data_IF_144551882055
#
_entry.id   IF_144551882055
#
_cell.length_a   1.000
_cell.length_b   1.000
_cell.length_c   1.000
_cell.angle_alpha   90.00
_cell.angle_beta   90.00
_cell.angle_gamma   90.00
#
_symmetry.space_group_name_H-M   'P 1'
#
loop_
_entity.id
_entity.type
_entity.pdbx_description
1 polymer ?
#
# COMPACT_ATOMS: atom_id res chain seq x y z
N UNK A 1 -31.08 65.99 28.64
CA UNK A 1 -30.83 65.68 27.23
C UNK A 1 -29.47 64.61 27.28
N UNK A 2 -28.20 65.40 27.58
CA UNK A 2 -27.28 64.46 27.88
C UNK A 2 -27.27 62.93 27.89
N UNK A 3 -28.19 62.56 29.16
CA UNK A 3 -28.01 61.81 29.42
C UNK A 3 -28.91 60.16 28.14
N UNK A 4 -29.61 60.85 27.49
CA UNK A 4 -30.33 60.06 26.17
C UNK A 4 -29.44 59.57 25.19
N UNK A 5 -28.77 60.96 24.84
CA UNK A 5 -27.29 60.28 24.11
C UNK A 5 -26.47 59.26 23.97
N UNK A 6 -26.05 59.39 25.95
CA UNK A 6 -25.17 58.37 26.00
C UNK A 6 -25.84 56.99 26.24
N UNK A 7 -26.67 57.15 26.71
CA UNK A 7 -27.28 55.44 26.40
C UNK A 7 -27.54 54.88 25.36
N UNK A 8 -28.44 55.69 23.93
CA UNK A 8 -28.14 55.09 23.17
C UNK A 8 -26.83 55.29 21.77
N UNK A 9 -25.35 55.63 22.32
CA UNK A 9 -24.10 55.28 22.10
C UNK A 9 -24.31 53.86 22.73
N UNK A 10 -24.47 53.59 24.32
CA UNK A 10 -24.11 52.44 24.62
C UNK A 10 -24.98 50.76 23.88
N UNK A 11 -26.09 51.51 23.73
CA UNK A 11 -27.34 50.43 23.46
C UNK A 11 -26.11 50.05 21.86
N UNK A 12 -26.14 50.77 20.92
CA UNK A 12 -25.31 50.85 19.81
C UNK A 12 -23.63 50.15 19.89
N UNK A 13 -23.15 50.34 20.96
CA UNK A 13 -21.80 49.92 20.99
C UNK A 13 -21.99 48.72 21.22
N UNK A 14 -23.49 48.17 22.61
CA UNK A 14 -23.65 46.64 22.94
C UNK A 14 -23.93 45.33 21.57
N UNK A 15 -24.79 46.46 20.87
CA UNK A 15 -25.85 45.81 19.77
C UNK A 15 -24.22 45.17 18.55
N UNK A 16 -23.44 46.38 18.17
CA UNK A 16 -22.49 45.94 17.56
C UNK A 16 -21.23 45.07 17.87
N UNK A 17 -20.70 44.85 19.01
CA UNK A 17 -20.62 43.85 19.55
C UNK A 17 -21.10 42.55 19.88
N UNK A 18 -22.02 42.44 20.00
CA UNK A 18 -23.22 41.33 19.63
C UNK A 18 -23.27 40.58 17.93
N UNK A 19 -23.47 41.36 17.19
CA UNK A 19 -23.08 41.13 15.87
C UNK A 19 -21.67 40.79 15.40
N UNK A 20 -20.41 41.65 16.06
CA UNK A 20 -19.40 41.28 16.04
C UNK A 20 -18.52 39.44 16.31
N UNK A 21 -19.57 39.24 17.76
CA UNK A 21 -19.20 38.08 18.18
C UNK A 21 -20.69 37.06 17.30
N UNK A 22 -21.34 37.16 16.91
CA UNK A 22 -22.29 36.05 16.31
C UNK A 22 -21.76 36.00 14.89
N UNK A 23 -20.57 37.32 14.00
CA UNK A 23 -20.22 36.73 12.98
C UNK A 23 -18.71 36.13 13.08
N UNK A 24 -18.40 35.91 14.51
CA UNK A 24 -16.95 35.58 14.33
C UNK A 24 -17.49 33.79 14.70
N UNK A 25 -18.62 33.63 15.59
CA UNK A 25 -18.77 32.42 16.04
C UNK A 25 -19.21 32.16 14.44
N UNK A 26 -19.92 32.24 13.76
CA UNK A 26 -20.47 31.74 12.66
C UNK A 26 -19.12 31.92 11.73
N UNK A 27 -18.20 31.85 11.54
CA UNK A 27 -17.40 32.18 11.13
C UNK A 27 -16.18 30.84 11.78
N UNK A 28 -16.30 31.27 13.00
CA UNK A 28 -15.71 29.65 13.67
C UNK A 28 -16.12 28.41 13.48
N UNK A 29 -17.42 28.30 13.83
CA UNK A 29 -18.30 27.15 13.21
C UNK A 29 -18.23 26.70 11.75
N UNK A 30 -18.20 27.72 10.83
CA UNK A 30 -17.66 27.56 9.16
C UNK A 30 -16.56 27.29 9.01
N UNK A 31 -15.59 27.33 10.12
CA UNK A 31 -13.78 27.06 9.61
C UNK A 31 -13.98 25.86 10.43
N UNK A 32 -14.57 25.62 11.34
CA UNK A 32 -14.48 23.91 12.10
C UNK A 32 -15.70 22.98 11.49
N UNK A 33 -16.36 23.09 10.91
CA UNK A 33 -17.18 22.69 9.60
C UNK A 33 -17.14 22.72 8.38
N UNK A 34 -16.42 23.46 7.68
CA UNK A 34 -15.66 23.24 6.89
C UNK A 34 -14.15 22.88 6.40
N UNK A 35 -13.61 22.81 7.98
CA UNK A 35 -12.17 21.81 8.33
C UNK A 35 -13.65 20.51 7.68
N UNK A 36 -13.89 20.14 6.81
CA UNK A 36 -14.81 18.88 6.64
C UNK A 36 -13.38 17.83 6.76
N UNK A 37 -14.01 16.86 7.72
CA UNK A 37 -12.46 16.11 8.79
C UNK A 37 -12.25 15.32 7.19
N UNK A 38 -10.47 15.82 7.25
CA UNK A 38 -10.55 14.84 5.76
C UNK A 38 -10.63 13.45 6.19
N UNK A 39 -10.84 12.52 4.54
CA UNK A 39 -10.59 11.15 4.52
C UNK A 39 -9.80 10.35 5.33
N UNK A 40 -9.91 9.70 6.00
CA UNK A 40 -8.94 8.43 6.80
C UNK A 40 -8.55 8.05 5.63
N UNK A 41 -7.35 8.04 5.04
CA UNK A 41 -6.58 7.21 4.22
C UNK A 41 -6.21 6.23 4.65
N UNK A 42 -6.56 4.75 4.52
CA UNK A 42 -5.84 3.31 4.73
C UNK A 42 -5.33 2.78 3.35
N UNK A 43 -4.15 2.49 3.99
CA UNK A 43 -2.87 1.62 2.47
C UNK A 43 -2.58 0.78 3.18
N UNK A 44 -3.18 -0.88 2.71
CA UNK A 44 -3.40 -2.27 2.88
C UNK A 44 -2.18 -2.78 1.92
N UNK A 45 -0.71 -2.85 2.41
CA UNK A 45 0.36 -3.26 1.59
C UNK A 45 1.15 -4.43 2.00
N UNK A 46 2.14 -5.53 1.52
CA UNK A 46 2.13 -6.55 1.65
C UNK A 46 3.66 -6.22 1.90
N UNK A 47 4.39 -6.66 2.51
CA UNK A 47 6.21 -6.64 3.06
C UNK A 47 6.73 -8.07 2.44
N UNK A 48 7.61 -7.63 1.65
CA UNK A 48 8.45 -6.87 1.63
C UNK A 48 8.49 -5.87 0.19
N UNK A 49 7.38 -5.50 -0.80
CA UNK A 49 7.01 -5.06 -1.99
C UNK A 49 7.70 -3.73 -2.60
N UNK A 50 8.65 -3.93 -3.60
CA UNK A 50 9.27 -2.60 -3.74
C UNK A 50 8.33 -1.26 -4.15
N UNK A 51 7.08 -1.63 -4.83
CA UNK A 51 6.74 -0.57 -5.23
C UNK A 51 5.57 -0.03 -4.32
N UNK A 52 5.33 -0.73 -3.33
CA UNK A 52 4.41 -0.26 -1.99
C UNK A 52 4.95 1.55 -1.16
N UNK A 53 6.64 2.14 -1.60
CA UNK A 53 6.87 3.21 -1.02
C UNK A 53 6.26 3.98 -2.05
N UNK A 54 5.69 4.17 -3.18
CA UNK A 54 5.80 4.81 -4.45
C UNK A 54 4.12 4.94 -4.23
N UNK A 55 3.01 3.69 -4.10
CA UNK A 55 2.16 4.07 -3.72
C UNK A 55 1.74 5.10 -2.49
N UNK A 56 2.27 4.49 -1.22
CA UNK A 56 2.29 5.91 -0.38
C UNK A 56 2.53 6.93 -0.61
N UNK A 57 3.66 7.25 -1.30
CA UNK A 57 3.94 8.81 -1.90
C UNK A 57 2.77 9.20 -2.69
N UNK A 58 2.74 8.76 -3.35
CA UNK A 58 0.95 8.85 -4.30
C UNK A 58 0.03 9.21 -3.80
N UNK A 59 -0.43 8.69 -2.79
CA UNK A 59 -1.30 8.99 -1.68
C UNK A 59 -1.19 9.84 -1.19
N UNK A 60 0.28 10.37 -0.82
CA UNK A 60 0.44 11.72 0.00
C UNK A 60 0.19 12.90 -0.40
N UNK A 61 1.23 12.78 -1.98
CA UNK A 61 1.08 13.97 -3.13
C UNK A 61 -0.31 14.72 -3.47
N UNK A 62 -1.18 13.59 -4.10
CA UNK A 62 -2.26 13.63 -4.82
C UNK A 62 -3.86 14.05 -3.91
N UNK A 63 -3.43 13.11 -2.17
CA UNK A 63 -4.75 13.44 -2.00
C UNK A 63 -4.28 14.47 -0.68
N UNK A 64 -2.97 14.48 -0.17
CA UNK A 64 -2.65 15.32 1.05
C UNK A 64 -3.27 15.52 2.20
N UNK A 65 -3.49 13.79 2.51
CA UNK A 65 -4.23 13.56 3.65
C UNK A 65 -3.13 14.33 5.36
N UNK A 66 -3.63 14.56 6.32
CA UNK A 66 -3.29 14.69 7.42
C UNK A 66 -2.11 14.41 7.98
N UNK A 67 -2.52 12.48 7.56
CA UNK A 67 -1.80 11.46 8.02
C UNK A 67 -2.33 9.84 6.94
N UNK A 68 -1.59 9.37 6.78
CA UNK A 68 -1.57 8.21 5.98
C UNK A 68 -1.49 7.29 7.25
N UNK A 69 -2.30 6.33 7.31
CA UNK A 69 -1.96 5.08 7.61
C UNK A 69 -1.85 3.78 6.93
N UNK A 70 -0.73 3.28 7.07
CA UNK A 70 -0.09 2.14 6.28
C UNK A 70 -0.60 0.88 7.27
N UNK A 71 -1.16 0.11 6.48
CA UNK A 71 -1.41 -1.64 7.39
C UNK A 71 -0.82 -2.90 7.01
N UNK A 72 0.47 -2.68 7.03
CA UNK A 72 1.26 -4.18 6.71
C UNK A 72 1.26 -5.25 6.92
N UNK A 73 0.73 -6.14 5.92
CA UNK A 73 0.75 -7.15 6.14
C UNK A 73 1.87 -8.03 5.80
N UNK A 74 2.71 -8.97 7.00
CA UNK A 74 3.45 -9.83 6.34
C UNK A 74 3.47 -11.04 5.67
N UNK A 75 4.65 -11.62 4.84
CA UNK A 75 4.25 -13.02 4.41
C UNK A 75 5.03 -13.72 5.22
N UNK A 76 4.15 -15.42 4.80
CA UNK A 76 5.03 -16.32 5.53
C UNK A 76 6.23 -16.64 4.82
N UNK A 77 7.05 -16.86 6.10
CA UNK A 77 9.04 -16.99 5.51
C UNK A 77 9.30 -18.24 6.50
N UNK A 78 10.29 -18.63 6.12
CA UNK A 78 11.01 -19.41 6.67
C UNK A 78 12.49 -19.82 6.30
N UNK A 79 13.33 -18.78 6.63
CA UNK A 79 15.17 -18.92 6.54
C UNK A 79 15.51 -20.32 6.96
N UNK A 80 15.09 -21.27 7.28
CA UNK A 80 15.38 -22.36 7.16
C UNK A 80 15.43 -23.33 5.69
N UNK A 81 14.87 -22.43 4.96
CA UNK A 81 14.46 -23.11 3.37
C UNK A 81 15.46 -22.85 2.89
N UNK A 82 15.94 -23.45 1.87
CA UNK A 82 17.31 -23.57 0.92
C UNK A 82 18.10 -22.45 0.15
N UNK A 83 18.60 -22.74 -0.61
CA UNK A 83 19.58 -22.06 -1.59
C UNK A 83 18.94 -21.00 -2.33
N UNK A 84 18.77 -19.80 -2.47
CA UNK A 84 18.16 -18.89 -3.26
C UNK A 84 18.26 -19.98 -5.02
N UNK A 85 17.79 -19.20 -5.78
CA UNK A 85 17.31 -20.50 -6.76
C UNK A 85 16.15 -19.36 -7.97
N UNK A 86 16.95 -18.71 -8.68
CA UNK A 86 16.09 -17.33 -9.84
C UNK A 86 14.88 -18.16 -10.34
N UNK A 87 14.97 -19.48 -10.72
CA UNK A 87 13.87 -20.12 -11.74
C UNK A 87 13.07 -20.96 -10.79
N UNK A 88 12.47 -20.99 -9.24
CA UNK A 88 11.69 -21.59 -8.51
C UNK A 88 11.03 -20.56 -8.22
N UNK A 89 9.87 -20.57 -8.70
CA UNK A 89 8.49 -19.62 -7.78
C UNK A 89 7.45 -20.23 -7.45
N UNK A 90 6.92 -21.66 -7.78
CA UNK A 90 6.12 -22.00 -7.15
C UNK A 90 6.48 -22.57 -5.69
N UNK A 91 5.59 -22.04 -4.70
CA UNK A 91 5.86 -22.73 -3.22
C UNK A 91 5.31 -24.30 -3.08
N UNK A 92 6.62 -25.33 -2.75
CA UNK A 92 6.71 -26.73 -2.90
C UNK A 92 5.66 -26.79 -1.78
N UNK A 93 4.86 -27.98 -1.68
CA UNK A 93 3.73 -28.32 -0.64
C UNK A 93 4.41 -29.21 0.66
N UNK A 94 6.01 -28.79 0.80
CA UNK A 94 6.38 -29.12 1.69
C UNK A 94 7.41 -27.81 2.47
N UNK A 95 7.26 -26.66 2.23
CA UNK A 95 7.53 -25.90 2.10
C UNK A 95 6.49 -24.79 3.65
N UNK A 96 7.72 -24.93 5.16
CA UNK A 96 6.52 -24.54 5.91
C UNK A 96 6.79 -23.64 6.48
N UNK A 97 6.73 -22.77 6.92
CA UNK A 97 6.80 -21.09 7.23
C UNK A 97 6.82 -21.11 9.38
N UNK A 98 7.25 -20.30 9.62
CA UNK A 98 8.11 -20.00 10.64
C UNK A 98 7.38 -18.80 11.07
N UNK A 99 6.45 -18.81 12.77
CA UNK A 99 5.33 -17.36 12.56
C UNK A 99 6.83 -16.54 13.20
N UNK A 100 7.72 -16.38 13.49
CA UNK A 100 8.54 -15.30 14.39
C UNK A 100 9.86 -14.91 13.19
N UNK A 101 9.87 -15.72 11.89
CA UNK A 101 10.61 -15.75 11.10
C UNK A 101 9.71 -14.42 10.37
N UNK A 102 8.86 -14.64 10.04
CA UNK A 102 7.30 -13.85 9.10
C UNK A 102 7.09 -12.53 10.10
N UNK A 103 7.04 -12.39 10.96
CA UNK A 103 7.12 -11.74 12.37
C UNK A 103 8.06 -10.88 12.23
N UNK A 104 9.54 -10.96 12.17
CA UNK A 104 10.98 -9.95 12.24
C UNK A 104 11.12 -9.93 10.93
N UNK A 105 10.16 -10.30 9.52
CA UNK A 105 11.16 -9.65 8.49
C UNK A 105 9.71 -8.55 8.21
N UNK A 106 8.50 -8.55 8.95
CA UNK A 106 7.33 -7.56 8.66
C UNK A 106 7.67 -6.42 9.76
N UNK A 107 8.59 -6.81 10.99
CA UNK A 107 9.26 -5.71 11.38
C UNK A 107 10.43 -4.82 10.61
N UNK A 108 10.93 -5.68 10.17
CA UNK A 108 12.06 -4.98 9.12
C UNK A 108 11.74 -4.30 8.11
N UNK A 109 10.85 -4.45 7.44
CA UNK A 109 9.93 -4.37 6.22
C UNK A 109 9.60 -2.72 6.47
N UNK A 110 9.12 -2.73 8.25
CA UNK A 110 8.31 -1.55 8.62
C UNK A 110 9.34 -0.35 8.93
N UNK A 111 10.61 -0.87 9.21
CA UNK A 111 12.01 -0.02 9.82
C UNK A 111 12.97 0.36 8.29
N UNK A 112 12.75 -0.35 7.67
CA UNK A 112 12.89 0.41 5.68
C UNK A 112 11.76 1.48 5.19
N UNK A 113 10.66 0.90 5.41
CA UNK A 113 9.43 2.23 5.37
C UNK A 113 9.52 3.34 6.14
N UNK A 114 10.27 3.24 7.02
CA UNK A 114 10.11 3.99 7.68
C UNK A 114 11.39 5.27 7.67
N UNK A 115 12.43 4.49 7.43
CA UNK A 115 13.76 4.96 7.00
C UNK A 115 13.70 5.92 5.75
N UNK A 116 12.90 5.53 4.65
CA UNK A 116 12.87 5.78 3.31
C UNK A 116 11.87 7.04 3.58
N UNK A 117 11.21 6.78 4.17
CA UNK A 117 9.68 8.18 4.43
C UNK A 117 10.55 9.23 5.28
N UNK A 118 11.27 9.12 6.51
CA UNK A 118 12.51 9.71 6.88
C UNK A 118 13.02 10.66 5.89
N UNK A 119 13.70 10.12 4.85
CA UNK A 119 15.03 10.44 3.90
C UNK A 119 14.16 11.15 2.98
N UNK A 120 12.38 11.18 2.89
CA UNK A 120 11.73 11.83 2.27
C UNK A 120 11.16 13.36 3.12
N UNK A 121 11.92 13.05 4.38
CA UNK A 121 11.03 14.31 5.02
C UNK A 121 9.56 13.90 5.00
N UNK A 122 8.95 12.84 5.43
CA UNK A 122 7.51 12.93 5.22
C UNK A 122 6.92 11.93 6.05
N UNK A 123 8.14 11.18 6.92
CA UNK A 123 7.79 10.47 7.70
C UNK A 123 6.51 10.45 9.05
N UNK A 124 6.53 11.90 9.68
CA UNK A 124 5.83 12.51 10.37
C UNK A 124 4.43 12.51 9.80
N UNK A 125 3.75 12.68 8.73
CA UNK A 125 2.50 12.09 8.27
C UNK A 125 2.12 10.99 8.24
N UNK A 126 2.96 9.80 8.19
CA UNK A 126 2.52 8.36 8.17
C UNK A 126 2.88 7.76 9.61
N UNK A 127 1.94 6.94 10.34
CA UNK A 127 1.78 5.72 11.04
C UNK A 127 1.77 4.31 10.05
N UNK A 128 2.68 3.50 10.63
CA UNK A 128 2.53 1.97 10.22
C UNK A 128 1.87 0.98 11.37
N UNK A 129 1.11 0.01 11.06
CA UNK A 129 0.53 -0.82 11.59
C UNK A 129 0.90 -2.34 11.57
N UNK A 130 0.59 -2.71 12.44
CA UNK A 130 0.71 -4.53 12.21
C UNK A 130 -0.90 -4.87 11.56
N UNK A 131 -0.70 -5.51 10.32
CA UNK A 131 -1.66 -6.27 10.21
C UNK A 131 -1.73 -8.05 10.13
N UNK A 132 -0.55 -8.12 10.60
CA UNK A 132 -0.43 -9.62 10.45
C UNK A 132 0.49 -10.26 9.73
N UNK A 133 0.48 -11.68 9.72
CA UNK A 133 1.21 -12.27 8.83
C UNK A 133 0.08 -13.07 7.22
N UNK A 134 0.17 -13.01 6.42
CA UNK A 134 -1.16 -13.42 5.90
C UNK A 134 -0.69 -15.62 6.12
N UNK A 135 -2.12 -16.36 6.13
CA UNK A 135 -1.89 -17.81 6.34
C UNK A 135 -1.43 -18.18 5.41
N UNK A 136 -0.83 -17.78 3.75
CA UNK A 136 0.16 -18.22 2.97
C UNK A 136 0.52 -17.71 2.33
N UNK A 137 2.21 -17.93 1.73
CA UNK A 137 2.75 -17.29 0.43
C UNK A 137 2.54 -18.47 -0.78
N UNK A 138 1.91 -17.74 -1.64
CA UNK A 138 1.61 -18.88 -2.74
C UNK A 138 2.66 -18.75 -3.50
N UNK A 139 4.01 -18.08 -3.67
CA UNK A 139 5.06 -17.89 -4.27
C UNK A 139 6.11 -18.64 -3.75
N UNK A 140 7.38 -19.52 -3.86
CA UNK A 140 8.57 -20.08 -3.48
C UNK A 140 8.88 -19.17 -2.09
N UNK A 141 9.00 -19.66 -0.42
CA UNK A 141 9.93 -18.68 0.52
C UNK A 141 11.19 -18.38 -0.29
N UNK A 142 12.12 -19.07 -1.30
CA UNK A 142 12.92 -18.34 -1.73
C UNK A 142 13.19 -17.39 -2.42
N UNK A 143 11.53 -16.79 -2.86
CA UNK A 143 12.10 -15.59 -4.13
C UNK A 143 11.71 -14.65 -3.24
N UNK A 144 11.03 -14.66 -1.72
CA UNK A 144 10.42 -13.36 -0.79
C UNK A 144 11.69 -13.44 0.03
N UNK A 145 12.14 -14.29 0.42
CA UNK A 145 13.25 -14.27 1.97
C UNK A 145 14.25 -13.40 1.12
N UNK A 146 14.63 -12.91 -0.25
CA UNK A 146 16.12 -12.55 -0.12
C UNK A 146 15.65 -10.78 -0.68
N UNK A 147 14.47 -10.89 -0.97
CA UNK A 147 14.06 -8.73 -1.03
C UNK A 147 14.45 -8.04 -0.07
N UNK A 148 14.78 -8.52 1.01
CA UNK A 148 14.99 -7.86 2.25
C UNK A 148 16.71 -7.55 2.14
N UNK A 149 17.47 -8.06 1.81
CA UNK A 149 18.45 -7.28 1.02
C UNK A 149 18.91 -6.14 0.20
N UNK A 150 17.75 -6.19 -0.24
CA UNK A 150 17.90 -5.12 -1.95
C UNK A 150 18.52 -3.60 -1.63
N UNK A 151 18.28 -3.76 0.35
CA UNK A 151 18.85 -1.97 0.98
C UNK A 151 19.92 -2.57 1.79
N UNK A 152 20.60 -3.54 1.65
CA UNK A 152 21.69 -3.83 2.73
C UNK A 152 22.79 -3.76 2.27
N UNK A 153 23.08 -2.18 1.71
CA UNK A 153 24.61 -2.27 1.19
C UNK A 153 26.03 -1.78 2.13
N UNK A 154 25.20 -1.48 3.84
CA UNK A 154 26.03 -1.90 5.15
C UNK A 154 26.38 -3.17 5.86
N UNK A 155 25.98 -3.89 4.76
CA UNK A 155 26.59 -5.56 4.88
C UNK A 155 27.48 -6.09 4.18
N UNK A 156 28.39 -5.14 2.99
CA UNK A 156 29.38 -5.36 2.01
C UNK A 156 30.47 -4.60 2.09
N UNK A 157 30.18 -3.00 2.87
CA UNK A 157 30.98 -1.97 2.85
C UNK A 157 31.01 -1.66 4.51
N UNK A 158 32.51 -2.18 4.71
CA UNK A 158 33.13 -2.54 6.41
C UNK A 158 33.31 -1.18 6.65
N UNK A 159 33.18 0.20 6.22
CA UNK A 159 33.16 1.59 6.66
C UNK A 159 32.08 2.04 5.98
N UNK A 160 30.92 3.01 6.93
CA UNK A 160 30.50 4.13 6.64
C UNK A 160 28.90 4.47 5.47
N UNK A 161 28.89 3.40 4.90
CA UNK A 161 27.61 3.36 4.26
C UNK A 161 26.51 3.49 4.94
N UNK A 162 25.31 4.70 4.88
CA UNK A 162 24.41 4.41 6.05
C UNK A 162 23.30 3.44 5.74
N UNK A 163 22.37 3.23 6.71
CA UNK A 163 21.14 2.24 6.47
C UNK A 163 20.46 2.10 5.61
N UNK A 164 19.73 1.76 4.58
CA UNK A 164 19.11 1.64 3.69
C UNK A 164 19.58 2.26 2.26
N UNK A 165 20.58 2.19 1.96
CA UNK A 165 20.95 2.60 1.02
C UNK A 165 20.80 1.25 -0.16
N UNK A 166 20.54 1.15 -1.39
CA UNK A 166 19.98 0.14 -2.21
C UNK A 166 22.22 -0.54 -2.62
N UNK A 167 21.69 -2.13 -2.90
CA UNK A 167 22.57 -2.41 -3.58
C UNK A 167 22.82 -2.05 -5.34
N UNK A 168 23.98 -2.54 -5.76
CA UNK A 168 24.00 -2.72 -7.08
C UNK A 168 23.62 -3.95 -7.24
N UNK A 169 23.20 -4.76 -8.46
CA UNK A 169 23.22 -5.79 -9.23
C UNK A 169 24.53 -6.84 -8.81
N UNK A 170 26.04 -6.42 -9.25
CA UNK A 170 26.45 -7.15 -8.57
C UNK A 170 27.21 -7.72 -7.05
N UNK A 171 26.63 -6.07 -6.09
CA UNK A 171 26.62 -6.74 -4.70
C UNK A 171 25.71 -7.31 -4.25
N UNK A 172 24.34 -7.25 -4.71
CA UNK A 172 23.44 -8.06 -4.36
C UNK A 172 23.75 -10.01 -4.93
N UNK A 173 24.17 -10.06 -6.21
CA UNK A 173 24.53 -11.52 -6.77
C UNK A 173 25.90 -11.92 -5.35
N UNK A 174 26.90 -11.21 -4.77
CA UNK A 174 28.24 -11.04 -3.91
C UNK A 174 27.11 -11.80 -2.81
N UNK A 175 26.32 -10.85 -2.07
CA UNK A 175 25.67 -11.20 -1.16
C UNK A 175 25.51 -12.41 -1.21
N UNK A 176 24.18 -12.57 -1.92
CA UNK A 176 23.76 -13.67 -2.28
C UNK A 176 24.70 -15.28 -2.05
N UNK A 177 25.44 -14.94 -2.97
CA UNK A 177 26.76 -16.19 -2.95
C UNK A 177 27.07 -16.39 -1.90
N UNK A 178 27.09 -15.57 -1.15
CA UNK A 178 27.79 -15.70 0.14
C UNK A 178 27.35 -15.91 1.28
N UNK A 179 25.84 -16.01 1.09
CA UNK A 179 24.92 -16.44 2.00
C UNK A 179 24.57 -18.10 1.68
N UNK A 180 24.47 -18.27 0.00
CA UNK A 180 24.26 -19.29 -0.44
C UNK A 180 25.20 -20.70 -0.34
N UNK A 181 26.35 -20.15 0.14
CA UNK A 181 27.84 -21.03 0.50
C UNK A 181 27.46 -21.51 2.40
N UNK A 182 26.82 -20.60 3.13
CA UNK A 182 26.53 -21.32 4.15
C UNK A 182 25.92 -22.59 4.64
N UNK A 183 25.90 -23.03 6.11
CA UNK A 183 25.17 -24.02 5.85
C UNK A 183 23.99 -23.11 6.49
N UNK A 184 22.57 -23.95 6.33
CA UNK A 184 21.12 -24.03 6.45
C UNK A 184 21.12 -23.06 8.09
N UNK A 185 21.50 -23.71 9.51
CA UNK A 185 21.47 -23.45 10.40
C UNK A 185 22.00 -21.76 10.70
N UNK A 186 23.60 -22.07 9.88
CA UNK A 186 24.42 -20.45 9.89
C UNK A 186 23.92 -19.56 9.36
N UNK A 187 23.18 -19.51 8.24
CA UNK A 187 22.61 -18.70 7.03
C UNK A 187 21.30 -18.29 8.31
N UNK A 188 20.08 -18.89 8.74
CA UNK A 188 19.40 -18.40 9.47
C UNK A 188 19.79 -17.51 10.24
N UNK A 189 20.92 -17.95 11.41
CA UNK A 189 21.32 -16.89 12.48
C UNK A 189 21.74 -16.03 12.23
N UNK A 190 22.39 -15.82 10.88
CA UNK A 190 22.98 -14.30 10.45
C UNK A 190 21.84 -13.51 10.07
N UNK A 191 20.85 -14.25 8.94
CA UNK A 191 19.73 -13.61 8.47
C UNK A 191 18.79 -12.98 10.08
N UNK A 192 18.07 -13.31 10.72
CA UNK A 192 17.84 -13.11 12.17
C UNK A 192 18.41 -11.63 12.77
N UNK A 193 19.61 -12.23 12.76
CA UNK A 193 20.72 -10.82 13.06
C UNK A 193 20.73 -9.59 12.42
N UNK A 194 20.68 -9.56 11.19
CA UNK A 194 20.78 -8.52 10.44
C UNK A 194 19.52 -8.17 10.27
N UNK A 195 18.15 -8.27 10.60
CA UNK A 195 16.60 -7.71 10.57
C UNK A 195 16.63 -6.70 11.75
N UNK A 196 16.05 -5.69 11.06
CA UNK A 196 15.93 -4.35 11.64
C UNK A 196 14.60 -4.50 12.82
N UNK A 197 14.76 -4.09 13.69
CA UNK A 197 13.07 -3.89 14.71
C UNK A 197 12.94 -2.82 14.56
N UNK A 198 11.48 -2.55 14.55
CA UNK A 198 10.68 -1.97 14.42
C UNK A 198 9.53 -1.95 15.22
N UNK A 199 9.16 -0.73 16.13
CA UNK A 199 7.86 -1.30 16.91
C UNK A 199 6.27 -1.01 15.74
N UNK A 200 5.68 -1.73 15.28
CA UNK A 200 4.37 -1.75 14.62
C UNK A 200 3.62 -1.29 15.61
N UNK A 201 2.52 -0.41 15.63
CA UNK A 201 1.18 0.00 16.11
C UNK A 201 0.45 -0.57 15.84
N UNK A 202 -0.33 -1.97 17.20
CA UNK A 202 -1.22 -2.63 17.24
C UNK A 202 -2.71 -1.87 15.67
N UNK A 203 -3.33 -2.82 15.52
CA UNK A 203 -4.72 -2.25 14.55
C UNK A 203 -5.69 -1.85 15.21
N UNK A 204 -5.84 -2.42 16.69
CA UNK A 204 -6.87 -2.02 17.77
C UNK A 204 -6.50 -0.66 17.36
N UNK A 205 -5.47 -0.24 17.83
CA UNK A 205 -5.26 1.26 17.97
C UNK A 205 -5.55 2.31 16.83
N UNK A 206 -5.64 1.83 16.03
CA UNK A 206 -6.27 2.20 14.26
C UNK A 206 -7.50 2.51 14.91
N UNK A 207 -8.33 1.12 14.96
CA UNK A 207 -9.83 1.28 15.55
C UNK A 207 -10.19 2.50 16.32
N UNK A 208 -9.86 2.59 17.76
CA UNK A 208 -9.24 3.15 18.88
C UNK A 208 -9.72 4.61 18.01
N UNK A 209 -8.67 4.95 16.92
CA UNK A 209 -8.30 6.36 16.71
C UNK A 209 -9.53 6.93 15.44
N UNK A 210 -9.99 6.20 14.59
CA UNK A 210 -10.76 6.40 13.81
C UNK A 210 -11.94 6.34 14.59
N UNK A 211 -12.49 5.98 15.35
CA UNK A 211 -13.67 5.99 16.37
C UNK A 211 -13.92 7.31 17.15
N UNK A 212 -12.45 7.45 17.94
CA UNK A 212 -12.56 8.53 18.43
C UNK A 212 -12.35 10.34 17.93
N UNK A 213 -11.80 10.05 16.30
CA UNK A 213 -11.58 11.32 15.34
C UNK A 213 -13.65 11.72 15.20
N UNK A 214 -14.02 11.05 15.45
CA UNK A 214 -15.49 11.41 14.63
C UNK A 214 -15.34 10.93 12.87
N UNK A 215 -14.12 10.48 12.48
CA UNK A 215 -13.86 10.36 11.18
C UNK A 215 -15.71 10.08 10.38
N UNK A 216 -15.71 11.02 9.32
CA UNK A 216 -17.21 10.72 8.61
C UNK A 216 -16.51 9.55 7.55
N UNK A 217 -15.54 9.34 6.73
CA UNK A 217 -15.05 8.76 5.78
C UNK A 217 -13.68 8.20 6.06
N UNK A 218 -13.47 7.23 5.39
CA UNK A 218 -12.57 6.43 4.84
C UNK A 218 -12.40 5.70 3.39
N UNK A 219 -11.42 5.99 3.18
CA UNK A 219 -11.10 5.51 1.88
C UNK A 219 -9.49 4.50 2.27
N UNK A 220 -10.24 3.19 1.36
CA UNK A 220 -9.06 1.90 1.36
C UNK A 220 -8.48 1.94 0.10
N UNK A 221 -7.39 1.70 0.00
CA UNK A 221 -6.48 1.51 -1.12
C UNK A 221 -5.83 0.00 -1.04
N UNK A 222 -5.56 -1.08 -1.37
CA UNK A 222 -5.43 -2.30 -1.10
C UNK A 222 -4.63 -2.50 -2.37
N UNK A 223 -2.97 -2.63 -2.08
CA UNK A 223 -2.12 -2.96 -2.65
C UNK A 223 -1.71 -4.29 -2.13
N UNK A 224 -1.53 -4.59 -0.73
CA UNK A 224 -1.10 -6.49 -0.34
C UNK A 224 -2.74 -7.43 -0.31
N UNK A 225 -2.22 -8.49 0.56
CA UNK A 225 -3.36 -9.72 0.66
C UNK A 225 -4.13 -8.79 1.75
N UNK A 226 -5.34 -9.39 1.51
CA UNK A 226 -6.41 -8.64 2.37
C UNK A 226 -6.58 -9.03 4.23
N UNK A 227 -5.51 -10.00 4.88
CA UNK A 227 -5.76 -10.50 5.93
C UNK A 227 -5.97 -9.21 7.21
N UNK A 228 -5.43 -7.96 6.98
CA UNK A 228 -6.06 -7.33 8.16
C UNK A 228 -7.47 -6.37 7.77
N UNK A 229 -7.95 -6.61 6.96
CA UNK A 229 -8.89 -5.90 6.00
C UNK A 229 -10.38 -5.71 7.31
N UNK A 230 -10.77 -7.70 6.61
CA UNK A 230 -12.10 -8.07 7.86
C UNK A 230 -11.45 -8.15 9.36
N UNK A 231 -10.67 -7.98 9.89
CA UNK A 231 -9.77 -7.57 11.24
C UNK A 231 -10.09 -6.09 11.76
N UNK A 232 -9.63 -5.20 10.65
CA UNK A 232 -9.51 -3.50 10.59
C UNK A 232 -11.61 -3.38 10.62
N UNK A 233 -11.98 -4.17 9.90
CA UNK A 233 -13.36 -3.94 9.94
C UNK A 233 -14.53 -4.84 10.54
N UNK A 234 -14.24 -5.39 11.42
CA UNK A 234 -15.20 -6.35 12.21
C UNK A 234 -16.29 -5.26 12.80
N UNK A 235 -15.89 -3.99 12.95
CA UNK A 235 -17.47 -3.33 13.20
C UNK A 235 -18.17 -3.05 12.46
N UNK A 236 -19.48 -3.18 12.36
CA UNK A 236 -20.75 -2.40 11.37
C UNK A 236 -20.36 -1.12 11.25
N UNK A 237 -19.98 -0.04 12.13
CA UNK A 237 -19.83 1.50 12.65
C UNK A 237 -18.61 1.54 11.62
N UNK A 238 -17.59 0.53 11.79
CA UNK A 238 -16.16 1.25 10.79
C UNK A 238 -16.71 0.98 9.49
N UNK A 239 -17.64 -0.11 9.07
CA UNK A 239 -17.72 -0.49 7.82
C UNK A 239 -18.75 0.61 7.16
N UNK A 240 -19.78 0.88 8.15
CA UNK A 240 -20.54 2.03 7.45
C UNK A 240 -19.56 3.50 7.10
N UNK A 241 -18.23 3.88 7.26
CA UNK A 241 -17.89 4.76 6.69
C UNK A 241 -16.81 4.86 6.39
N UNK A 242 -16.64 3.66 5.59
CA UNK A 242 -15.91 2.87 4.10
C UNK A 242 -16.62 3.99 3.34
N UNK A 243 -16.14 4.47 2.25
CA UNK A 243 -16.92 5.52 0.85
C UNK A 243 -16.59 4.54 -0.41
N UNK A 244 -15.54 4.38 -0.36
CA UNK A 244 -14.54 3.39 -1.47
C UNK A 244 -13.20 3.12 -1.66
N UNK A 245 -13.43 1.92 -1.98
CA UNK A 245 -12.23 0.99 -1.85
C UNK A 245 -11.65 0.51 -3.55
N UNK A 246 -10.61 0.72 -3.60
CA UNK A 246 -9.92 0.75 -4.50
C UNK A 246 -8.06 -0.29 -4.26
N UNK A 247 -8.19 -1.32 -5.15
CA UNK A 247 -6.84 -2.53 -4.75
C UNK A 247 -6.67 -3.03 -6.04
N UNK A 248 -5.06 -3.03 -6.43
CA UNK A 248 -4.47 -4.24 -7.37
C UNK A 248 -5.40 -5.71 -6.44
N UNK A 249 -6.02 -6.13 -7.29
CA UNK A 249 -7.23 -7.33 -7.20
C UNK A 249 -7.28 -8.27 -7.76
N UNK A 250 -7.38 -9.40 -7.67
CA UNK A 250 -8.09 -10.39 -8.77
C UNK A 250 -7.55 -10.58 -10.38
N UNK A 251 -7.82 -11.44 -11.18
CA UNK A 251 -7.71 -11.53 -12.44
C UNK A 251 -9.17 -11.79 -13.30
N UNK A 252 -8.77 -11.31 -14.51
CA UNK A 252 -9.94 -11.29 -15.56
C UNK A 252 -10.04 -12.99 -15.61
N UNK A 253 -9.03 -13.80 -16.15
CA UNK A 253 -8.88 -15.08 -16.34
C UNK A 253 -8.45 -15.78 -15.46
N UNK A 254 -8.57 -16.22 -14.89
CA UNK A 254 -7.80 -17.19 -13.28
C UNK A 254 -6.54 -18.20 -14.48
N UNK A 255 -5.80 -18.08 -14.54
CA UNK A 255 -4.69 -19.43 -14.57
C UNK A 255 -4.29 -19.22 -15.91
N UNK A 256 -4.52 -18.03 -16.49
CA UNK A 256 -4.11 -17.54 -18.18
C UNK A 256 -3.32 -16.72 -17.68
N UNK A 257 -2.25 -16.63 -18.42
CA UNK A 257 -1.16 -15.22 -18.30
C UNK A 257 -0.06 -14.89 -16.99
N UNK A 258 -1.42 -15.67 -16.07
CA UNK A 258 -0.34 -14.99 -14.73
C UNK A 258 0.20 -16.78 -14.31
N UNK A 259 1.26 -16.40 -13.41
CA UNK A 259 2.16 -17.53 -12.67
C UNK A 259 1.55 -17.99 -11.80
N UNK A 260 0.28 -17.90 -11.32
CA UNK A 260 -0.51 -18.71 -10.04
C UNK A 260 -2.00 -18.68 -10.62
N UNK A 261 -2.65 -19.84 -9.87
CA UNK A 261 -3.84 -20.11 -10.53
C UNK A 261 -5.13 -18.72 -9.90
N UNK A 262 -4.25 -18.18 -8.95
CA UNK A 262 -5.19 -16.61 -8.39
C UNK A 262 -4.31 -15.87 -8.76
N UNK A 263 -4.84 -14.00 -8.57
CA UNK A 263 -3.38 -13.30 -8.17
C UNK A 263 -2.94 -13.15 -6.92
N UNK A 264 -2.10 -12.88 -7.18
CA UNK A 264 -1.41 -13.08 -5.63
C UNK A 264 -1.62 -12.62 -4.41
N UNK A 265 -1.86 -11.62 -4.14
CA UNK A 265 -2.72 -10.85 -2.80
C UNK A 265 -3.95 -11.88 -2.33
N UNK A 266 -4.90 -12.39 -3.36
CA UNK A 266 -5.83 -13.07 -3.48
C UNK A 266 -5.11 -14.61 -2.80
N UNK A 267 -3.86 -14.90 -3.33
CA UNK A 267 -3.91 -16.76 -3.15
C UNK A 267 -3.43 -16.67 -1.72
N UNK A 268 -2.10 -15.72 -1.09
CA UNK A 268 -1.76 -15.11 -0.17
C UNK A 268 -2.92 -15.44 1.41
N UNK A 269 -4.05 -14.99 1.09
CA UNK A 269 -5.36 -15.04 1.77
C UNK A 269 -6.89 -15.02 0.72
N UNK A 270 -7.06 -16.47 0.67
CA UNK A 270 -8.21 -16.61 -0.12
C UNK A 270 -9.95 -16.34 0.63
N UNK A 271 -9.57 -16.60 2.34
CA UNK A 271 -10.99 -16.53 2.83
C UNK A 271 -11.34 -15.27 3.48
N UNK A 272 -10.23 -14.32 3.38
CA UNK A 272 -9.90 -12.94 4.16
C UNK A 272 -10.86 -12.53 2.61
N UNK A 273 -10.32 -12.46 1.53
CA UNK A 273 -10.69 -12.17 -0.10
C UNK A 273 -11.57 -12.28 -0.29
N UNK A 274 -12.34 -14.15 0.27
CA UNK A 274 -13.79 -13.98 -0.15
C UNK A 274 -14.58 -13.15 0.81
N UNK A 275 -14.25 -12.91 2.26
CA UNK A 275 -15.05 -12.02 2.95
C UNK A 275 -15.25 -10.98 2.85
N UNK A 276 -14.25 -9.92 2.17
CA UNK A 276 -14.23 -8.96 1.61
C UNK A 276 -14.96 -8.63 0.32
N UNK A 277 -14.87 -9.39 -0.56
CA UNK A 277 -15.43 -9.08 -1.99
C UNK A 277 -16.55 -10.34 -2.23
N UNK A 278 -17.02 -11.26 -1.67
CA UNK A 278 -17.98 -12.77 -1.94
C UNK A 278 -18.80 -12.56 -1.59
N UNK A 279 -18.52 -12.16 0.22
CA UNK A 279 -19.45 -12.46 0.90
C UNK A 279 -19.87 -11.05 1.11
N UNK A 280 -19.29 -9.81 0.63
CA UNK A 280 -19.49 -8.19 0.37
C UNK A 280 -19.72 -7.60 1.71
N UNK A 281 -18.41 -7.42 2.36
CA UNK A 281 -18.51 -6.77 3.65
C UNK A 281 -18.53 -5.22 3.48
N UNK A 282 -18.62 -4.54 2.02
CA UNK A 282 -19.08 -3.55 1.77
C UNK A 282 -20.03 -3.58 1.20
N UNK A 283 -21.51 -3.37 1.53
CA UNK A 283 -22.68 -3.89 0.27
C UNK A 283 -23.18 -2.30 -0.63
N UNK A 284 -22.61 -1.64 0.11
CA UNK A 284 -23.48 -0.10 -0.20
C UNK A 284 -21.98 0.59 -0.94
N UNK A 285 -20.90 0.41 -0.87
CA UNK A 285 -19.53 0.84 -1.80
C UNK A 285 -19.36 0.60 -2.79
N UNK A 286 -19.10 1.15 -3.96
CA UNK A 286 -18.08 0.62 -5.50
C UNK A 286 -16.71 0.55 -5.02
N UNK A 287 -16.61 -0.53 -5.20
CA UNK A 287 -15.25 -1.73 -5.32
C UNK A 287 -14.56 -1.39 -6.75
N UNK A 288 -13.87 -0.60 -6.63
CA UNK A 288 -12.98 -0.42 -7.98
C UNK A 288 -11.12 -1.51 -7.84
N UNK A 289 -11.63 -2.44 -8.57
CA UNK A 289 -10.12 -3.10 -9.04
C UNK A 289 -9.60 -3.07 -10.16
N UNK A 290 -8.46 -3.06 -9.76
CA UNK A 290 -7.45 -3.31 -11.22
C UNK A 290 -6.93 -4.46 -11.48
N UNK A 291 -6.81 -5.58 -12.54
CA UNK A 291 -6.83 -6.53 -12.24
C UNK A 291 -5.21 -7.26 -12.82
N UNK A 292 -4.23 -7.89 -12.49
CA UNK A 292 -3.32 -8.42 -13.13
C UNK A 292 -3.38 -8.40 -14.75
N UNK A 293 -4.35 -8.55 -15.21
CA UNK A 293 -4.24 -8.43 -17.22
C UNK A 293 -4.16 -7.01 -17.43
N UNK A 294 -5.39 -6.13 -16.78
CA UNK A 294 -4.85 -4.61 -16.80
C UNK A 294 -3.61 -3.60 -16.66
N UNK A 295 -3.23 -4.42 -14.90
CA UNK A 295 -1.68 -4.03 -14.76
C UNK A 295 -0.40 -4.44 -15.68
N UNK A 296 -0.33 -5.31 -16.48
CA UNK A 296 0.36 -5.84 -17.25
C UNK A 296 0.26 -4.98 -18.78
N UNK A 297 -0.53 -4.11 -18.73
CA UNK A 297 -0.97 -3.12 -19.88
C UNK A 297 0.12 -2.18 -20.24
N UNK A 298 0.82 -2.30 -21.70
CA UNK A 298 2.01 -1.91 -21.65
C UNK A 298 2.41 0.00 -21.56
N UNK A 299 0.85 0.50 -21.58
CA UNK A 299 0.64 1.82 -21.28
C UNK A 299 1.41 2.08 -19.45
N UNK A 300 0.64 1.07 -18.62
CA UNK A 300 1.27 1.22 -17.46
C UNK A 300 2.57 0.19 -16.95
N UNK A 301 3.33 -0.01 -17.66
CA UNK A 301 4.21 -0.96 -17.52
C UNK A 301 5.65 0.03 -17.85
N UNK A 302 5.95 0.32 -16.79
CA UNK A 302 7.63 1.38 -16.95
C UNK A 302 8.78 1.10 -17.09
N UNK A 303 9.51 1.34 -18.34
CA UNK A 303 11.44 1.05 -18.41
C UNK A 303 12.34 1.30 -17.73
N UNK A 304 13.23 0.54 -17.61
CA UNK A 304 14.25 0.60 -16.82
C UNK A 304 15.04 2.14 -17.60
N UNK A 305 14.56 2.55 -18.74
CA UNK A 305 14.64 4.06 -19.41
C UNK A 305 14.23 5.07 -19.03
N UNK A 306 12.56 4.70 -18.97
CA UNK A 306 11.68 5.59 -18.01
C UNK A 306 11.93 6.16 -16.75
N UNK A 307 12.51 4.86 -15.90
CA UNK A 307 12.93 4.74 -14.57
C UNK A 307 13.95 5.63 -14.46
N UNK A 308 15.07 5.83 -15.29
CA UNK A 308 16.65 6.40 -15.17
C UNK A 308 16.27 8.05 -15.45
N UNK A 309 14.84 8.55 -15.71
CA UNK A 309 14.77 9.94 -16.05
C UNK A 309 14.46 10.83 -14.95
N UNK A 310 13.78 9.61 -13.44
CA UNK A 310 13.03 10.13 -12.58
C UNK A 310 14.25 10.50 -11.80
N UNK A 311 15.77 11.42 -12.02
CA UNK A 311 16.46 11.23 -11.44
C UNK A 311 16.65 12.03 -10.05
N UNK A 312 15.68 12.61 -9.44
CA UNK A 312 15.16 13.07 -8.13
C UNK A 312 14.97 12.21 -6.98
N UNK A 313 14.79 10.74 -7.12
CA UNK A 313 14.18 9.84 -6.53
C UNK A 313 15.08 8.74 -6.62
N UNK A 314 16.55 8.56 -6.22
CA UNK A 314 16.96 7.48 -6.34
C UNK A 314 16.81 6.01 -5.56
N UNK A 315 16.55 6.25 -4.98
CA UNK A 315 15.96 4.98 -4.07
C UNK A 315 14.38 4.31 -4.39
N UNK A 316 13.71 4.61 -4.71
CA UNK A 316 12.67 3.89 -5.40
C UNK A 316 13.02 3.39 -6.83
N UNK A 317 13.88 4.42 -7.62
CA UNK A 317 14.30 3.82 -8.92
C UNK A 317 15.40 2.69 -9.21
N UNK A 318 15.93 2.94 -7.84
CA UNK A 318 17.35 2.45 -7.90
C UNK A 318 16.74 0.57 -7.51
N UNK A 319 15.79 0.50 -6.40
CA UNK A 319 15.22 -0.39 -6.26
C UNK A 319 14.55 -0.84 -6.79
N UNK A 320 13.61 -0.46 -7.71
CA UNK A 320 13.16 -1.30 -8.87
C UNK A 320 13.74 -1.61 -10.45
N UNK A 321 15.11 -1.14 -10.31
CA UNK A 321 15.92 -1.47 -11.24
C UNK A 321 16.93 -2.67 -11.03
N UNK A 322 17.25 -2.77 -9.62
CA UNK A 322 17.85 -3.62 -9.07
C UNK A 322 16.91 -4.90 -8.93
N UNK A 323 15.51 -5.11 -8.59
CA UNK A 323 13.95 -5.99 -8.45
C UNK A 323 14.30 -6.26 -9.81
N UNK A 324 13.96 -5.70 -10.63
CA UNK A 324 14.36 -6.13 -12.90
C UNK A 324 15.35 -6.67 -12.99
N UNK A 325 16.78 -6.09 -11.99
CA UNK A 325 17.87 -7.43 -12.79
C UNK A 325 17.63 -8.37 -12.25
N UNK A 326 17.24 -8.35 -11.00
CA UNK A 326 16.69 -9.98 -10.33
C UNK A 326 15.82 -10.76 -10.78
N UNK A 327 15.09 -10.50 -11.71
CA UNK A 327 13.72 -11.09 -12.18
C UNK A 327 13.92 -11.37 -14.20
N UNK A 328 14.94 -11.27 -14.30
CA UNK A 328 15.40 -11.78 -15.86
C UNK A 328 15.29 -10.17 -16.54
N UNK A 329 15.36 -9.02 -16.23
CA UNK A 329 15.00 -7.98 -16.50
C UNK A 329 14.12 -7.61 -17.40
N UNK A 330 12.76 -8.18 -16.78
CA UNK A 330 11.45 -8.01 -17.33
C UNK A 330 11.12 -6.86 -16.65
N UNK A 331 10.55 -5.53 -17.38
CA UNK A 331 9.81 -4.69 -17.07
C UNK A 331 8.31 -5.12 -16.47
N UNK A 332 8.40 -4.28 -15.19
CA UNK A 332 7.11 -4.17 -14.73
C UNK A 332 6.04 -3.05 -14.31
N UNK A 333 5.26 -3.57 -14.16
CA UNK A 333 3.92 -2.53 -13.37
C UNK A 333 4.30 -2.14 -12.08
N UNK A 334 4.10 -1.31 -11.62
CA UNK A 334 3.96 -0.78 -10.56
C UNK A 334 2.64 -1.20 -10.19
N UNK A 335 2.48 -2.05 -9.88
CA UNK A 335 1.03 -3.02 -9.40
C UNK A 335 0.21 -2.12 -8.20
N UNK A 336 0.48 -1.51 -7.36
CA UNK A 336 0.44 -0.87 -6.30
C UNK A 336 -0.30 0.34 -6.59
N UNK A 337 0.69 0.93 -7.65
CA UNK A 337 0.50 2.51 -7.52
C UNK A 337 -0.53 2.69 -8.72
N UNK A 338 -1.00 1.77 -9.68
CA UNK A 338 -2.05 1.93 -10.57
C UNK A 338 -3.56 2.30 -9.98
N UNK A 339 -3.61 1.03 -8.98
CA UNK A 339 -5.17 1.70 -7.85
C UNK A 339 -4.99 3.04 -7.24
N UNK A 340 -3.69 3.58 -6.56
CA UNK A 340 -4.45 4.82 -6.69
C UNK A 340 -4.29 5.83 -7.76
N UNK A 341 -3.09 5.55 -8.77
CA UNK A 341 -3.53 6.65 -10.44
C UNK A 341 -5.18 6.54 -10.86
N UNK A 342 -5.70 5.26 -10.43
CA UNK A 342 -7.18 5.18 -11.09
C UNK A 342 -8.12 5.63 -10.32
N UNK A 343 -8.07 5.96 -8.99
CA UNK A 343 -8.43 6.90 -8.25
C UNK A 343 -9.12 8.07 -8.36
N UNK A 344 -7.94 8.78 -9.24
CA UNK A 344 -7.93 10.32 -9.14
C UNK A 344 -8.68 10.76 -10.21
N UNK A 345 -9.55 11.85 -10.28
CA UNK A 345 -10.33 11.97 -10.90
C UNK A 345 -9.89 12.51 -12.51
N UNK A 346 -8.34 13.03 -12.61
CA UNK A 346 -7.61 13.40 -13.74
C UNK A 346 -7.77 12.23 -14.80
N UNK A 347 -6.74 10.92 -14.17
CA UNK A 347 -7.15 9.53 -14.86
C UNK A 347 -7.67 8.61 -14.47
N UNK A 348 -9.04 8.80 -14.08
CA UNK A 348 -10.37 7.92 -14.02
C UNK A 348 -10.57 7.43 -15.06
N UNK A 349 -10.94 8.59 -16.48
CA UNK A 349 -11.24 8.61 -17.79
C UNK A 349 -10.66 7.76 -18.93
N UNK A 350 -9.13 7.09 -17.99
CA UNK A 350 -8.86 6.08 -18.85
C UNK A 350 -8.69 4.89 -18.20
N UNK A 351 -9.58 4.27 -17.73
CA UNK A 351 -9.87 3.33 -17.49
C UNK A 351 -11.28 2.59 -17.51
N UNK A 352 -10.99 1.73 -18.31
CA UNK A 352 -12.67 1.15 -18.61
C UNK A 352 -12.49 0.19 -17.75
N UNK A 353 -13.68 0.64 -16.78
CA UNK A 353 -14.64 -0.23 -16.38
C UNK A 353 -15.88 -1.40 -16.30
N UNK A 354 -15.60 -2.33 -15.77
CA UNK A 354 -16.96 -2.99 -16.42
C UNK A 354 -17.38 -4.13 -14.91
N UNK A 355 -18.79 -3.70 -14.78
CA UNK A 355 -19.42 -4.39 -13.68
C UNK A 355 -19.53 -5.76 -13.12
N UNK A 356 -18.80 -6.36 -12.41
CA UNK A 356 -17.81 -7.77 -12.31
C UNK A 356 -18.74 -8.55 -10.76
N UNK A 357 -18.57 -9.65 -10.74
CA UNK A 357 -19.42 -10.01 -9.45
C UNK A 357 -18.15 -11.01 -8.97
N UNK A 358 -17.53 -10.97 -7.46
CA UNK A 358 -16.56 -11.93 -7.52
C UNK A 358 -17.27 -13.22 -7.02
N UNK A 359 -16.65 -14.34 -7.50
CA UNK A 359 -17.26 -16.11 -7.18
C UNK A 359 -16.21 -16.18 -6.32
N UNK A 360 -16.14 -17.36 -5.56
CA UNK A 360 -15.30 -18.28 -5.30
C UNK A 360 -15.51 -19.90 -5.92
N UNK A 361 -15.15 -20.38 -7.32
CA UNK A 361 -14.98 -21.75 -7.47
C UNK A 361 -14.25 -22.73 -7.37
N UNK A 362 -14.43 -23.84 -6.89
CA UNK A 362 -13.11 -24.71 -6.45
C UNK A 362 -11.97 -24.17 -6.09
N UNK A 363 -12.45 -23.21 -5.19
CA UNK A 363 -10.86 -22.68 -4.08
C UNK A 363 -10.11 -21.58 -5.20
N UNK A 364 -10.79 -21.19 -6.57
CA UNK A 364 -10.42 -19.86 -7.29
C UNK A 364 -11.71 -19.41 -7.25
N UNK A 365 -10.49 -17.85 -6.74
CA UNK A 365 -11.14 -16.21 -7.09
C UNK A 365 -11.42 -16.01 -8.07
N UNK A 366 -12.85 -15.68 -8.98
CA UNK A 366 -13.25 -15.27 -10.24
C UNK A 366 -13.79 -14.24 -10.43
N UNK A 367 -13.45 -13.13 -11.13
CA UNK A 367 -14.29 -12.09 -11.54
C UNK A 367 -15.55 -12.03 -12.63
N UNK A 368 -16.29 -12.44 -12.58
CA UNK A 368 -17.79 -12.60 -13.51
C UNK A 368 -18.72 -11.53 -13.81
N UNK A 369 -18.69 -11.41 -15.31
CA UNK A 369 -19.69 -10.13 -15.44
C UNK A 369 -21.14 -10.53 -14.59
N UNK A 370 -21.78 -8.95 -14.26
CA UNK A 370 -22.90 -8.73 -13.66
C UNK A 370 -23.58 -7.45 -14.00
N UNK A 371 -24.57 -7.74 -13.59
CA UNK A 371 -25.42 -6.43 -14.50
C UNK A 371 -25.92 -5.55 -13.17
N UNK A 372 -25.48 -5.92 -11.95
CA UNK A 372 -26.12 -5.44 -10.40
C UNK A 372 -25.32 -6.17 -9.00
N UNK A 373 -23.64 -5.49 -9.77
CA UNK A 373 -22.54 -5.44 -8.78
C UNK A 373 -21.77 -4.19 -8.31
N UNK A 374 -21.52 -3.66 -6.96
CA UNK A 374 -20.51 -2.78 -6.59
C UNK A 374 -19.54 -2.83 -6.82
N UNK A 375 -19.23 -4.00 -7.73
CA UNK A 375 -17.38 -4.20 -7.63
C UNK A 375 -17.43 -4.20 -9.69
N UNK A 376 -16.48 -3.06 -9.66
CA UNK A 376 -15.99 -2.14 -10.86
C UNK A 376 -14.60 -3.18 -11.44
N UNK A 377 -14.44 -3.51 -11.97
CA UNK A 377 -13.07 -4.14 -12.62
C UNK A 377 -12.47 -3.51 -13.91
N UNK A 378 -11.54 -3.03 -13.79
CA UNK A 378 -11.05 -2.50 -14.88
C UNK A 378 -10.05 -3.23 -15.90
N UNK A 379 -10.73 -3.32 -16.99
CA UNK A 379 -10.47 -4.57 -18.00
C UNK A 379 -9.36 -4.04 -19.59
N UNK A 380 -9.19 -2.74 -19.42
CA UNK A 380 -8.67 -1.69 -20.27
C UNK A 380 -8.16 -0.37 -19.90
N UNK A 381 -6.80 0.26 -20.41
CA UNK A 381 -6.28 1.00 -20.23
C UNK A 381 -6.02 1.63 -21.64
N UNK A 382 -6.96 2.89 -21.54
CA UNK A 382 -6.92 3.54 -23.20
C UNK A 382 -6.28 5.16 -23.30
N UNK A 383 -5.21 5.44 -22.61
CA UNK A 383 -4.69 6.24 -22.36
C UNK A 383 -3.09 5.82 -23.29
N UNK A 384 -2.29 6.53 -23.19
CA UNK A 384 -1.07 6.41 -23.59
C UNK A 384 0.11 6.22 -22.56
N UNK A 385 1.39 5.91 -22.78
CA UNK A 385 2.64 6.10 -21.97
C UNK A 385 2.75 7.13 -21.75
N UNK A 386 2.90 8.30 -22.14
CA UNK A 386 2.93 9.71 -21.80
C UNK A 386 2.26 9.85 -20.56
N UNK A 387 1.31 9.46 -20.38
CA UNK A 387 0.15 9.56 -19.20
C UNK A 387 0.57 9.21 -18.08
N UNK A 388 0.68 8.06 -17.80
CA UNK A 388 1.53 7.26 -16.75
C UNK A 388 2.69 8.10 -16.69
N UNK A 389 3.81 7.64 -17.63
CA UNK A 389 4.94 8.81 -17.42
C UNK A 389 4.48 9.90 -16.69
N UNK A 390 4.09 10.83 -17.29
CA UNK A 390 3.76 12.30 -16.23
C UNK A 390 2.45 11.64 -15.04
N UNK A 391 1.90 11.28 -14.72
CA UNK A 391 1.28 10.57 -13.18
C UNK A 391 2.62 10.32 -12.40
N UNK A 392 3.66 9.38 -12.98
CA UNK A 392 5.01 9.06 -11.90
C UNK A 392 5.60 10.15 -12.27
N UNK A 393 6.14 11.20 -13.23
CA UNK A 393 6.61 12.39 -13.29
C UNK A 393 6.40 13.44 -11.58
N UNK A 394 4.78 13.47 -11.97
CA UNK A 394 4.39 14.57 -10.90
C UNK A 394 4.81 13.81 -9.87
N UNK A 395 4.02 12.45 -9.50
CA UNK A 395 4.40 11.81 -8.57
C UNK A 395 5.98 12.51 -7.48
N UNK A 396 6.72 12.51 -8.38
CA UNK A 396 8.23 13.09 -7.31
C UNK A 396 8.24 14.43 -7.50
N UNK A 397 8.11 15.52 -8.81
CA UNK A 397 8.37 16.74 -8.86
C UNK A 397 7.18 16.95 -8.10
#
# INVERSE_FOLDING_TARGET
MPRLKSNMMLTAIFCFSLFLLSVLVLFYLKHHRNSAKQPVILLFIDAPDPDNPAAALALLKHLQPSCLHIILTGRPVDFHIGKYKSNIYERHGHEKFVINHSERLLEDSAARLSTYFDKCNIGHQIKLYNGGIAPCAPLSDAVHDWDFLYDRKDLITLNGCDEGEILSPEQYEELVSKYNEMSKGRREREFLSILRYFHLIPLDNLKCEILRKSCREIIVYIGGPTTAVPQLFDSEVLRLKVTNLYGMFGALEPGKGTLLKNQFNVACDIESACQVFVEDMFPKIKKFLITTETAKMRPLIVSSHHLKQFGAFSHVVELQLLWESTHKNKEQPLFDVIPVMASLDKYEPYFVWSEKKAVLKDKQFCLLNSHSSNLLVSHDFVGNIDLYVDFLVKLWY
#
